data_IF_563906897478
#
_entry.id   IF_563906897478
#
_cell.length_a   1.000
_cell.length_b   1.000
_cell.length_c   1.000
_cell.angle_alpha   90.00
_cell.angle_beta   90.00
_cell.angle_gamma   90.00
#
_symmetry.space_group_name_H-M   'P 1'
#
loop_
_entity.id
_entity.type
_entity.pdbx_description
1 polymer ?
#
# COMPACT_ATOMS: atom_id res chain seq x y z
N UNK A 1 29.59 -11.41 17.15
CA UNK A 1 28.35 -11.44 16.76
C UNK A 1 28.75 -10.77 15.74
N UNK A 2 28.23 -11.10 15.04
CA UNK A 2 27.79 -10.04 13.80
C UNK A 2 26.44 -9.20 13.56
N UNK A 3 26.76 -8.41 13.67
CA UNK A 3 25.58 -7.69 13.42
C UNK A 3 25.08 -8.10 12.20
N UNK A 4 24.22 -8.78 12.14
CA UNK A 4 23.71 -9.02 10.52
C UNK A 4 22.50 -7.82 10.93
N UNK A 5 21.97 -6.32 10.98
CA UNK A 5 21.37 -5.78 11.24
C UNK A 5 20.82 -5.66 9.51
N UNK A 6 19.23 -5.63 9.65
CA UNK A 6 18.87 -6.00 8.18
C UNK A 6 18.47 -4.24 7.45
N UNK A 7 19.80 -3.89 7.47
CA UNK A 7 20.13 -2.30 7.28
C UNK A 7 18.93 -2.46 5.44
N UNK A 8 17.62 -1.45 5.84
CA UNK A 8 17.20 -0.99 4.75
C UNK A 8 18.13 0.31 3.52
N UNK A 9 18.09 -0.57 2.96
CA UNK A 9 19.24 0.27 1.79
C UNK A 9 18.18 1.68 0.97
N UNK A 10 18.05 2.94 1.58
CA UNK A 10 17.19 3.65 0.76
C UNK A 10 17.34 3.80 -0.45
N UNK A 11 18.35 3.26 -1.35
CA UNK A 11 17.98 3.52 -2.93
C UNK A 11 17.43 2.74 -3.47
N UNK A 12 16.98 1.69 -2.67
CA UNK A 12 15.83 0.68 -3.27
C UNK A 12 14.42 0.72 -2.96
N UNK A 13 14.13 2.10 -1.99
CA UNK A 13 12.64 2.56 -1.86
C UNK A 13 12.14 3.46 -3.03
N UNK A 14 11.10 3.15 -3.38
CA UNK A 14 10.58 3.85 -4.67
C UNK A 14 8.66 4.38 -4.36
N UNK A 15 8.57 5.62 -4.72
CA UNK A 15 6.99 5.78 -4.69
C UNK A 15 6.27 6.23 -6.05
N UNK A 16 5.25 5.45 -6.00
CA UNK A 16 4.78 5.65 -7.24
C UNK A 16 3.25 5.79 -7.26
N UNK A 17 2.86 6.99 -7.63
CA UNK A 17 1.28 7.16 -8.23
C UNK A 17 0.55 5.98 -8.95
N UNK A 18 -0.24 5.51 -8.62
CA UNK A 18 -1.26 4.04 -9.66
C UNK A 18 -1.85 5.02 -10.08
N UNK A 19 -1.50 4.15 -11.11
CA UNK A 19 -2.09 4.59 -12.61
C UNK A 19 -2.91 3.23 -13.58
N UNK A 20 -2.43 1.95 -13.26
CA UNK A 20 -2.62 1.05 -13.59
C UNK A 20 -3.56 -0.06 -13.31
N UNK A 21 -4.18 -0.88 -13.50
CA UNK A 21 -5.15 -1.85 -12.93
C UNK A 21 -3.86 -3.08 -11.71
N UNK A 22 -3.08 -3.10 -12.51
CA UNK A 22 -1.85 -3.98 -11.52
C UNK A 22 -1.61 -3.63 -10.29
N UNK A 23 -1.01 -2.37 -10.81
CA UNK A 23 -0.65 -1.30 -9.36
C UNK A 23 -2.09 -1.50 -8.20
N UNK A 24 -3.21 -1.04 -8.96
CA UNK A 24 -4.30 -1.11 -7.82
C UNK A 24 -4.82 -2.71 -7.20
N UNK A 25 -4.53 -4.18 -7.95
CA UNK A 25 -3.80 -5.16 -7.14
C UNK A 25 -3.12 -4.80 -5.83
N UNK A 26 -1.79 -4.68 -6.11
CA UNK A 26 -0.84 -4.40 -5.03
C UNK A 26 -1.67 -3.30 -4.06
N UNK A 27 -1.78 -2.29 -3.79
CA UNK A 27 -2.97 -1.68 -3.07
C UNK A 27 -3.22 -2.35 -2.48
N UNK A 28 -4.43 -3.54 -3.25
CA UNK A 28 -5.44 -4.24 -2.40
C UNK A 28 -4.64 -5.24 -1.68
N UNK A 29 -3.73 -5.98 -2.24
CA UNK A 29 -3.00 -6.64 -1.25
C UNK A 29 -2.32 -6.52 -0.26
N UNK A 30 -1.74 -4.97 -0.04
CA UNK A 30 -1.01 -4.34 0.94
C UNK A 30 -1.90 -4.33 2.24
N UNK A 31 -3.41 -3.79 1.51
CA UNK A 31 -4.19 -3.47 2.33
C UNK A 31 -5.05 -4.45 3.47
N UNK A 32 -4.99 -5.58 2.01
CA UNK A 32 -5.69 -6.80 3.00
C UNK A 32 -4.64 -7.34 3.97
N UNK A 33 -3.39 -7.11 3.24
CA UNK A 33 -2.30 -7.84 5.20
C UNK A 33 -2.98 -6.99 6.18
N UNK A 34 -2.15 -5.35 6.04
CA UNK A 34 -2.10 -4.70 7.21
C UNK A 34 -3.56 -4.27 7.50
N UNK A 35 -4.97 -4.76 6.85
CA UNK A 35 -5.94 -3.70 7.36
C UNK A 35 -6.91 -4.92 7.80
N UNK A 36 -7.09 -6.12 7.18
CA UNK A 36 -7.63 -7.00 7.30
C UNK A 36 -7.17 -7.84 8.06
N UNK A 37 -6.02 -9.00 7.85
CA UNK A 37 -5.38 -9.62 8.45
C UNK A 37 -4.75 -9.30 9.79
N UNK A 38 -4.07 -8.53 9.89
CA UNK A 38 -2.78 -7.82 10.74
C UNK A 38 -4.00 -7.07 11.97
N UNK A 39 -4.87 -6.32 11.60
CA UNK A 39 -5.49 -5.64 12.37
C UNK A 39 -7.15 -6.04 12.63
N UNK A 40 -7.83 -6.99 11.69
CA UNK A 40 -9.11 -6.99 11.70
C UNK A 40 -10.21 -6.31 11.71
N UNK A 41 -10.08 -5.67 10.39
CA UNK A 41 -10.92 -5.18 9.91
C UNK A 41 -11.75 -6.12 8.85
N UNK A 42 -13.07 -5.80 9.07
CA UNK A 42 -14.10 -6.89 7.86
C UNK A 42 -13.40 -6.25 6.14
N UNK A 43 -13.47 -7.56 5.72
CA UNK A 43 -13.05 -6.66 4.27
C UNK A 43 -14.15 -5.89 3.48
N UNK A 44 -15.44 -5.93 3.94
CA UNK A 44 -16.82 -5.22 3.06
C UNK A 44 -16.50 -3.56 3.94
N UNK A 45 -15.69 -3.54 4.79
CA UNK A 45 -15.55 -2.02 5.29
C UNK A 45 -14.09 -1.39 5.16
N UNK A 46 -12.89 -2.70 4.80
CA UNK A 46 -11.63 -1.60 3.88
C UNK A 46 -11.77 -1.42 2.67
N UNK A 47 -12.38 -2.51 2.15
CA UNK A 47 -12.78 -1.98 0.89
C UNK A 47 -14.11 -1.28 0.49
N UNK A 48 -13.98 -0.30 -0.07
CA UNK A 48 -15.45 1.02 -0.07
C UNK A 48 -15.59 1.71 -1.74
N UNK A 49 -17.11 1.67 -1.38
CA UNK A 49 -17.01 2.67 -3.14
C UNK A 49 -16.35 3.67 -3.66
N UNK A 50 -15.61 4.24 -2.40
CA UNK A 50 -14.67 5.33 -2.53
C UNK A 50 -13.32 5.22 -3.31
N UNK A 51 -13.29 3.73 -2.87
CA UNK A 51 -11.49 3.55 -3.63
C UNK A 51 -12.11 3.56 -5.32
N UNK A 52 -13.27 3.36 -6.02
CA UNK A 52 -13.12 3.59 -7.31
C UNK A 52 -12.45 5.14 -7.86
N UNK A 53 -12.50 6.01 -7.09
CA UNK A 53 -12.59 7.37 -6.90
C UNK A 53 -11.54 8.22 -6.52
N UNK A 54 -10.87 7.13 -5.68
CA UNK A 54 -9.35 7.96 -4.63
C UNK A 54 -7.95 7.78 -5.23
N UNK A 55 -7.57 8.65 -5.44
CA UNK A 55 -5.91 8.91 -5.58
C UNK A 55 -4.77 7.42 -4.90
N UNK A 56 -4.35 6.88 -5.15
CA UNK A 56 -3.13 5.99 -4.44
C UNK A 56 -1.82 6.63 -4.99
N UNK A 57 -1.24 6.24 -3.72
CA UNK A 57 0.56 5.92 -3.76
C UNK A 57 0.88 4.55 -3.31
N UNK A 58 1.72 3.74 -4.06
CA UNK A 58 2.17 2.62 -3.41
C UNK A 58 3.70 3.15 -3.42
N UNK A 59 4.07 2.28 -1.87
CA UNK A 59 5.41 2.43 -1.84
C UNK A 59 5.94 0.81 -1.95
N UNK A 60 7.63 1.27 -2.84
CA UNK A 60 8.26 -0.08 -2.80
C UNK A 60 9.30 -0.16 -2.33
N UNK A 61 10.23 -1.43 -1.37
CA UNK A 61 11.42 -1.93 -1.48
C UNK A 61 11.81 -2.93 -2.40
N UNK A 62 13.07 -3.17 -3.17
CA UNK A 62 13.72 -3.94 -4.17
C UNK A 62 12.17 -4.17 -4.67
N UNK A 63 11.51 -3.44 -5.88
CA UNK A 63 10.26 -4.23 -6.66
C UNK A 63 9.43 -4.48 -6.17
N UNK A 64 9.62 -4.70 -4.40
CA UNK A 64 8.21 -5.36 -3.66
C UNK A 64 7.42 -4.47 -2.90
N UNK A 65 5.68 -4.24 -3.44
CA UNK A 65 4.90 -2.98 -2.67
C UNK A 65 4.88 -3.27 -1.35
N UNK A 66 5.31 -2.75 -0.69
CA UNK A 66 5.66 -2.75 0.97
C UNK A 66 4.54 -1.67 1.97
N UNK A 67 4.35 -0.96 0.88
CA UNK A 67 3.02 0.32 0.82
C UNK A 67 2.17 0.85 0.34
N UNK A 68 1.17 0.91 0.87
CA UNK A 68 -0.19 2.31 -0.08
C UNK A 68 -0.90 2.84 1.03
N UNK A 69 -0.91 3.84 0.50
CA UNK A 69 -1.99 5.19 0.76
C UNK A 69 -2.79 5.37 -0.56
N UNK A 70 -4.19 5.94 0.30
CA UNK A 70 -5.17 6.20 0.07
C UNK A 70 -5.61 8.09 -0.18
N UNK A 71 -5.48 8.87 -1.24
CA UNK A 71 -5.73 10.02 -1.00
C UNK A 71 -6.79 9.89 -1.36
N UNK A 72 -8.29 10.47 -0.74
CA UNK A 72 -9.39 10.56 -0.70
C UNK A 72 -9.91 11.94 -0.57
N UNK A 73 -10.19 12.98 -1.48
CA UNK A 73 -10.06 14.43 -1.35
C UNK A 73 -12.21 14.32 -1.30
N UNK A 74 -11.98 14.79 0.14
CA UNK A 74 -13.36 14.86 0.40
C UNK A 74 -13.76 16.30 -0.31
N UNK A 75 -14.87 16.29 -1.33
CA UNK A 75 -15.35 17.74 -1.72
C UNK A 75 -15.94 18.32 -0.70
N UNK A 76 -15.05 19.49 0.13
CA UNK A 76 -16.47 20.31 0.65
C UNK A 76 -16.21 21.73 0.34
#
# INVERSE_FOLDING_TARGET
MNDNTLAIDPQYIHLKLVTTQVEMMHVAAVRGICNVEEVGVPAQHEFDDNDNFATYALGYYNDEPISAVRSASSAT
#
